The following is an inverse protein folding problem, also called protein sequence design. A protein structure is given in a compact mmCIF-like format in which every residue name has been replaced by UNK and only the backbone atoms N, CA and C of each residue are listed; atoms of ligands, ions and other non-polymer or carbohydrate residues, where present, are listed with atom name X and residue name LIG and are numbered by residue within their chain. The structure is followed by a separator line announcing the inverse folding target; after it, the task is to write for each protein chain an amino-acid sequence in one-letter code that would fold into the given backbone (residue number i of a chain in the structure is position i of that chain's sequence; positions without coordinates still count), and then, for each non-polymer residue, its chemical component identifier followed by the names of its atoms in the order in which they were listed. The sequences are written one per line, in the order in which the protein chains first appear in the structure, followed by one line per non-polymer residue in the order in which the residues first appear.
data_IF_730660215963
#
_entry.id   IF_730660215963
#
_cell.length_a   1.000
_cell.length_b   1.000
_cell.length_c   1.000
_cell.angle_alpha   90.00
_cell.angle_beta   90.00
_cell.angle_gamma   90.00
#
_symmetry.space_group_name_H-M   'P 1'
#
loop_
_entity.id
_entity.type
_entity.pdbx_description
1 polymer ?
#
# COMPACT_ATOMS: atom_id res chain seq x y z
N UNK A 1 18.42 88.48 52.82
CA UNK A 1 18.09 86.89 52.79
C UNK A 1 17.30 86.78 51.61
N UNK A 2 17.99 86.32 50.01
CA UNK A 2 17.30 85.69 48.87
C UNK A 2 16.65 84.97 48.84
N UNK A 3 15.91 84.60 48.23
CA UNK A 3 14.69 83.76 47.57
C UNK A 3 15.20 83.17 46.65
N UNK A 4 15.60 81.42 46.38
CA UNK A 4 15.70 80.84 45.21
C UNK A 4 14.81 80.35 44.23
N UNK A 5 14.98 80.78 43.41
CA UNK A 5 14.10 80.74 42.47
C UNK A 5 14.13 78.85 41.78
N UNK A 6 12.83 78.37 41.51
CA UNK A 6 13.02 77.20 41.18
C UNK A 6 12.93 76.89 39.30
N UNK A 7 13.82 76.38 39.28
CA UNK A 7 13.94 76.14 37.85
C UNK A 7 12.98 75.21 37.18
N UNK A 8 12.53 75.64 36.48
CA UNK A 8 11.78 74.82 35.37
C UNK A 8 12.15 73.36 34.65
N UNK A 9 11.42 71.91 34.69
CA UNK A 9 11.94 70.91 33.95
C UNK A 9 11.24 71.03 32.74
N UNK A 10 12.50 70.85 31.72
CA UNK A 10 11.49 70.02 30.69
C UNK A 10 11.50 69.12 30.58
N UNK A 11 10.07 68.33 30.50
CA UNK A 11 10.12 67.25 29.89
C UNK A 11 10.18 66.73 28.38
N UNK A 12 11.51 66.27 27.94
CA UNK A 12 11.36 65.84 26.75
C UNK A 12 10.67 64.34 26.21
N UNK A 13 9.16 64.59 25.49
CA UNK A 13 8.69 63.23 25.15
C UNK A 13 9.36 62.53 24.14
N UNK A 14 10.48 61.85 24.01
CA UNK A 14 10.92 61.48 23.12
C UNK A 14 10.37 60.34 23.01
N UNK A 15 9.33 60.41 21.74
CA UNK A 15 8.49 59.29 21.25
C UNK A 15 9.03 57.34 21.28
N UNK A 16 9.07 56.51 21.80
CA UNK A 16 9.54 55.21 21.94
C UNK A 16 9.08 54.80 20.59
N UNK A 17 9.83 54.64 19.51
CA UNK A 17 9.22 53.24 18.59
C UNK A 17 9.08 51.99 18.55
N UNK A 18 8.92 51.55 19.68
CA UNK A 18 8.53 50.50 20.06
C UNK A 18 7.14 50.09 19.95
N UNK A 19 6.06 50.89 20.00
CA UNK A 19 4.72 51.29 19.64
C UNK A 19 3.95 50.56 18.30
N UNK A 20 4.93 49.89 17.63
CA UNK A 20 4.58 49.45 16.48
C UNK A 20 3.15 48.81 16.60
N UNK A 21 2.19 48.91 16.31
CA UNK A 21 0.69 48.60 16.47
C UNK A 21 0.86 46.87 16.68
N UNK A 22 0.19 46.57 17.73
CA UNK A 22 -0.31 45.27 18.08
C UNK A 22 -0.99 44.45 16.99
N UNK A 23 -2.07 44.97 16.00
CA UNK A 23 -2.63 44.65 14.79
C UNK A 23 -2.18 44.01 13.67
N UNK A 24 -0.66 44.69 13.76
CA UNK A 24 0.32 44.29 12.13
C UNK A 24 0.83 43.16 12.66
N UNK A 25 1.46 43.06 14.15
CA UNK A 25 2.78 41.82 14.22
C UNK A 25 1.77 40.74 14.36
N UNK A 26 0.08 40.64 14.46
CA UNK A 26 -0.61 39.76 14.67
C UNK A 26 -0.93 39.40 12.76
N UNK A 27 -1.28 40.17 12.22
CA UNK A 27 -1.82 39.91 10.55
C UNK A 27 -0.24 38.87 9.90
N UNK A 28 0.81 39.98 9.99
CA UNK A 28 2.16 39.24 9.78
C UNK A 28 2.49 37.79 10.36
N UNK A 29 2.02 37.19 11.62
CA UNK A 29 2.01 36.04 12.08
C UNK A 29 1.36 35.22 11.38
N UNK A 30 0.09 35.64 11.48
CA UNK A 30 -1.50 34.71 10.93
C UNK A 30 -1.13 34.30 9.27
N UNK A 31 -0.15 35.59 8.60
CA UNK A 31 0.50 35.48 7.22
C UNK A 31 1.81 34.46 7.14
N UNK A 32 2.32 34.49 7.98
CA UNK A 32 3.63 33.58 8.09
C UNK A 32 3.24 32.06 8.45
N UNK A 33 1.71 31.80 9.37
CA UNK A 33 1.46 30.86 9.43
C UNK A 33 0.55 29.72 8.45
N UNK A 34 -0.24 30.80 7.54
CA UNK A 34 -0.84 30.35 6.67
C UNK A 34 0.36 29.84 5.27
N UNK A 35 1.58 30.92 5.40
CA UNK A 35 2.27 30.62 4.06
C UNK A 35 3.09 29.42 4.58
N UNK A 36 3.48 29.14 5.53
CA UNK A 36 4.05 27.73 6.27
C UNK A 36 3.46 26.64 6.26
N UNK A 37 2.13 26.58 6.13
CA UNK A 37 0.83 25.60 6.39
C UNK A 37 0.80 24.98 4.71
N UNK A 38 1.22 25.95 3.51
CA UNK A 38 0.79 25.99 2.70
C UNK A 38 1.77 24.57 1.71
N UNK A 39 2.90 24.51 2.30
CA UNK A 39 3.95 23.09 1.36
C UNK A 39 4.03 22.12 1.85
N UNK A 40 2.76 21.99 3.22
CA UNK A 40 2.56 21.05 4.25
C UNK A 40 1.37 20.18 3.36
N UNK A 41 0.30 20.54 2.86
CA UNK A 41 -0.14 19.72 2.23
C UNK A 41 -0.28 19.46 0.30
N UNK A 42 1.46 19.84 0.07
CA UNK A 42 1.81 18.83 -0.89
C UNK A 42 2.54 17.88 -0.59
N UNK A 43 1.64 16.61 -0.36
CA UNK A 43 2.09 15.73 0.02
C UNK A 43 2.16 15.03 -1.17
N UNK A 44 3.78 13.94 -1.50
CA UNK A 44 4.72 13.85 -2.58
C UNK A 44 3.57 12.13 -2.80
N UNK A 45 2.85 12.42 -3.69
CA UNK A 45 1.61 11.20 -4.48
C UNK A 45 2.47 10.40 -5.30
N UNK A 46 3.93 9.89 -5.30
CA UNK A 46 4.00 9.90 -6.90
C UNK A 46 4.48 8.01 -6.28
N UNK A 47 3.91 7.52 -7.31
CA UNK A 47 3.67 6.35 -7.21
C UNK A 47 3.74 5.25 -5.71
N UNK A 48 3.12 5.51 -4.85
CA UNK A 48 2.84 4.76 -4.08
C UNK A 48 1.52 3.92 -3.91
N UNK A 49 0.90 2.75 -3.52
CA UNK A 49 -0.14 2.14 -3.81
C UNK A 49 -1.01 3.03 -2.54
N UNK A 50 -2.14 3.92 -2.94
CA UNK A 50 -2.96 4.32 -2.54
C UNK A 50 -4.36 3.81 -2.21
N UNK A 51 -5.12 3.00 -1.24
CA UNK A 51 -6.56 2.93 -0.99
C UNK A 51 -7.49 4.07 -0.85
N UNK A 52 -6.95 5.34 -1.07
CA UNK A 52 -7.87 6.81 -1.55
C UNK A 52 -7.44 6.44 -3.23
N UNK A 53 -7.18 6.14 -3.81
CA UNK A 53 -6.92 6.15 -5.30
C UNK A 53 -7.56 4.59 -5.63
N UNK A 54 -8.91 4.47 -5.59
CA UNK A 54 -9.58 2.98 -5.77
C UNK A 54 -9.70 2.40 -7.61
N UNK A 55 -8.85 1.55 -7.69
CA UNK A 55 -9.29 1.13 -9.04
C UNK A 55 -9.68 -0.26 -9.52
N UNK A 56 -10.66 -0.79 -8.26
CA UNK A 56 -11.23 -1.92 -8.17
C UNK A 56 -12.56 -1.18 -7.33
N UNK A 57 -13.69 -2.37 -7.27
CA UNK A 57 -14.82 -2.23 -6.67
C UNK A 57 -15.19 -2.36 -4.76
N UNK A 58 -13.79 -3.15 -4.40
CA UNK A 58 -13.54 -3.67 -3.38
C UNK A 58 -12.98 -2.64 -2.88
N UNK A 59 -11.89 -1.71 -3.02
CA UNK A 59 -10.78 -0.65 -2.31
C UNK A 59 -11.42 0.49 -2.50
N UNK A 60 -13.02 0.94 -3.48
CA UNK A 60 -13.61 1.89 -3.91
C UNK A 60 -14.94 2.02 -2.50
N UNK A 61 -15.11 0.95 -1.85
CA UNK A 61 -16.20 1.03 -0.82
C UNK A 61 -15.39 1.14 0.12
N UNK A 62 -14.18 0.80 0.64
CA UNK A 62 -12.98 0.73 1.78
C UNK A 62 -12.93 2.71 1.66
N UNK A 63 -12.30 3.50 0.50
CA UNK A 63 -12.48 4.63 0.41
C UNK A 63 -13.53 5.48 0.57
N UNK A 64 -14.58 5.14 -0.04
CA UNK A 64 -16.21 5.56 0.57
C UNK A 64 -16.59 5.50 1.48
N UNK A 65 -15.82 4.84 2.37
CA UNK A 65 -15.92 4.59 4.02
C UNK A 65 -15.52 5.56 4.50
N UNK A 66 -14.49 5.63 4.71
CA UNK A 66 -12.91 6.29 5.09
C UNK A 66 -13.39 8.20 4.68
N UNK A 67 -13.95 8.57 3.29
CA UNK A 67 -14.41 9.76 3.33
C UNK A 67 -15.55 10.28 3.85
N UNK A 68 -16.69 9.11 3.92
CA UNK A 68 -17.83 9.49 5.20
C UNK A 68 -17.63 9.86 6.56
N UNK A 69 -16.12 8.76 7.18
CA UNK A 69 -15.86 9.29 7.97
C UNK A 69 -14.78 10.32 8.18
N UNK A 70 -13.85 10.97 7.47
CA UNK A 70 -13.28 11.98 7.61
C UNK A 70 -14.32 13.22 7.31
N UNK A 71 -15.00 13.54 6.32
CA UNK A 71 -16.25 14.68 6.49
C UNK A 71 -17.41 14.63 7.86
N UNK A 72 -17.92 13.32 9.12
CA UNK A 72 -18.33 13.50 9.62
C UNK A 72 -17.31 14.06 10.97
N UNK A 73 -16.34 13.54 10.97
CA UNK A 73 -15.18 14.22 11.78
C UNK A 73 -14.98 15.30 11.88
N UNK A 74 -14.88 15.72 10.56
CA UNK A 74 -14.39 17.06 10.32
C UNK A 74 -15.44 18.12 10.24
N UNK A 75 -16.62 17.84 10.36
CA UNK A 75 -17.95 18.63 10.93
C UNK A 75 -18.40 18.67 12.03
N UNK A 76 -17.92 17.78 13.18
CA UNK A 76 -17.61 17.55 14.67
C UNK A 76 -16.76 18.60 14.82
N UNK A 77 -15.66 18.37 14.18
CA UNK A 77 -14.62 18.68 15.02
C UNK A 77 -14.56 20.78 14.62
N UNK A 78 -15.44 20.77 13.23
CA UNK A 78 -15.82 22.34 13.07
C UNK A 78 -16.63 22.83 14.31
N UNK A 79 -17.59 22.30 14.33
CA UNK A 79 -19.08 22.35 15.97
C UNK A 79 -18.29 22.51 16.86
N UNK A 80 -17.32 21.89 17.77
CA UNK A 80 -16.63 21.71 18.89
C UNK A 80 -16.03 23.07 18.52
N UNK A 81 -15.00 23.33 17.87
CA UNK A 81 -13.74 24.62 17.47
C UNK A 81 -14.73 26.04 17.40
N UNK A 82 -15.92 26.05 16.90
CA UNK A 82 -17.16 27.15 16.84
C UNK A 82 -17.36 27.21 18.47
N UNK A 83 -17.61 26.15 19.01
CA UNK A 83 -18.63 26.51 20.31
C UNK A 83 -17.45 26.74 21.50
N UNK A 84 -16.36 26.08 21.10
CA UNK A 84 -14.79 26.68 21.85
C UNK A 84 -14.88 27.57 21.95
N UNK A 85 -14.76 28.61 20.40
CA UNK A 85 -14.39 29.83 19.99
C UNK A 85 -15.37 30.64 20.58
N UNK A 86 -16.58 30.58 20.86
CA UNK A 86 -18.02 30.98 21.24
C UNK A 86 -17.88 31.63 22.63
N UNK A 87 -17.20 29.78 23.45
CA UNK A 87 -17.00 30.08 24.53
C UNK A 87 -16.18 30.94 25.15
N UNK A 88 -15.16 31.34 24.67
CA UNK A 88 -13.86 32.04 24.77
C UNK A 88 -14.01 33.68 24.59
N UNK A 89 -14.78 33.68 23.64
CA UNK A 89 -15.46 35.19 23.31
C UNK A 89 -16.13 35.83 24.40
N UNK A 90 -17.26 34.97 24.24
CA UNK A 90 -17.95 35.29 25.28
C UNK A 90 -18.07 35.40 27.01
N UNK A 91 -17.27 34.35 27.36
CA UNK A 91 -16.79 34.18 28.63
C UNK A 91 -16.02 35.82 28.93
N UNK A 92 -15.62 36.15 28.50
CA UNK A 92 -15.06 37.78 28.65
C UNK A 92 -16.13 38.82 28.57
N UNK A 93 -17.37 38.29 28.51
CA UNK A 93 -18.35 39.56 28.97
C UNK A 93 -18.88 38.87 30.25
N UNK A 94 -18.71 39.79 31.72
CA UNK A 94 -19.32 39.40 32.74
C UNK A 94 -20.91 39.06 32.99
N UNK A 95 -21.49 39.91 31.73
CA UNK A 95 -23.24 40.14 32.26
C UNK A 95 -23.85 38.95 31.29
N UNK A 96 -23.26 38.21 30.93
CA UNK A 96 -24.12 36.84 30.27
C UNK A 96 -24.27 36.03 31.33
N UNK A 97 -25.70 36.42 31.98
CA UNK A 97 -26.52 35.13 32.71
C UNK A 97 -26.56 34.14 31.99
N UNK A 98 -25.97 33.01 31.99
CA UNK A 98 -26.37 32.05 31.27
C UNK A 98 -28.14 31.52 32.28
N UNK A 99 -29.40 31.62 31.53
CA UNK A 99 -30.45 30.83 31.61
C UNK A 99 -30.71 29.56 32.14
N UNK A 100 -31.04 29.45 33.74
CA UNK A 100 -30.85 27.95 34.30
C UNK A 100 -32.26 27.26 33.61
N UNK A 101 -32.31 26.74 32.57
CA UNK A 101 -33.70 26.09 32.16
C UNK A 101 -33.38 25.03 30.98
N UNK A 102 -32.04 24.68 30.71
CA UNK A 102 -31.82 24.22 28.86
C UNK A 102 -30.56 23.65 29.13
N UNK A 103 -29.84 23.21 29.93
CA UNK A 103 -28.49 22.22 30.30
C UNK A 103 -28.88 20.93 29.63
N UNK A 104 -29.97 20.34 30.55
CA UNK A 104 -30.21 18.78 30.12
C UNK A 104 -30.47 18.31 29.14
N UNK A 105 -31.58 19.35 28.36
CA UNK A 105 -31.32 19.39 27.05
C UNK A 105 -30.72 19.41 25.98
N UNK A 106 -29.58 20.42 26.12
CA UNK A 106 -28.67 20.44 25.11
C UNK A 106 -27.96 19.43 25.83
N UNK A 107 -27.38 19.17 26.90
CA UNK A 107 -26.64 17.71 26.79
C UNK A 107 -26.93 16.46 26.82
N UNK A 108 -28.05 16.14 26.77
CA UNK A 108 -28.98 14.57 25.51
C UNK A 108 -28.95 15.30 24.19
N UNK A 109 -29.63 16.26 23.77
CA UNK A 109 -29.50 16.41 22.42
C UNK A 109 -27.93 16.25 21.65
N UNK A 110 -27.18 17.22 22.14
CA UNK A 110 -25.78 17.44 21.45
C UNK A 110 -24.74 16.17 21.85
N UNK A 111 -25.03 15.75 23.10
CA UNK A 111 -24.07 14.74 23.72
C UNK A 111 -24.59 13.01 24.07
N UNK A 112 -25.81 12.82 23.21
CA UNK A 112 -26.16 11.72 22.94
C UNK A 112 -27.02 11.79 21.80
N UNK A 113 -27.69 12.32 21.33
CA UNK A 113 -28.91 12.47 19.87
C UNK A 113 -27.98 12.22 19.42
N UNK A 114 -26.98 13.36 18.65
CA UNK A 114 -26.45 13.31 18.08
C UNK A 114 -25.18 12.80 17.26
N UNK A 115 -24.36 12.20 18.48
CA UNK A 115 -23.21 11.27 18.88
C UNK A 115 -23.84 9.89 18.07
N UNK A 116 -25.27 9.30 18.36
CA UNK A 116 -26.36 7.74 18.19
C UNK A 116 -26.42 7.79 16.76
N UNK A 117 -26.97 9.08 16.12
CA UNK A 117 -27.31 8.95 14.80
C UNK A 117 -26.29 8.74 13.73
N UNK A 118 -25.31 9.56 14.46
CA UNK A 118 -23.78 9.39 13.74
C UNK A 118 -23.17 7.94 13.74
N UNK A 119 -23.16 7.04 14.95
CA UNK A 119 -22.92 5.90 15.36
C UNK A 119 -24.11 5.17 14.58
N UNK A 120 -25.10 4.71 14.61
CA UNK A 120 -26.03 4.37 13.79
C UNK A 120 -26.15 4.35 12.25
N UNK A 121 -25.75 5.51 11.58
CA UNK A 121 -25.03 5.49 10.09
C UNK A 121 -24.10 5.09 9.99
N UNK A 122 -22.99 5.10 10.61
CA UNK A 122 -22.06 4.55 10.02
C UNK A 122 -22.18 3.02 10.03
N UNK A 123 -23.10 2.65 11.36
CA UNK A 123 -23.28 1.20 11.32
C UNK A 123 -23.96 0.59 10.26
N UNK A 124 -24.36 1.43 10.11
CA UNK A 124 -25.64 0.70 8.56
C UNK A 124 -24.98 0.90 7.27
N UNK A 125 -23.81 1.96 6.94
CA UNK A 125 -23.31 2.05 5.94
C UNK A 125 -22.08 0.69 6.12
N UNK A 126 -21.49 0.60 7.17
CA UNK A 126 -20.85 -0.25 7.29
C UNK A 126 -20.84 -1.72 7.20
N UNK A 127 -21.93 -2.04 7.79
CA UNK A 127 -23.48 -3.22 7.58
C UNK A 127 -23.34 -3.75 5.70
N UNK A 128 -23.60 -2.93 5.35
CA UNK A 128 -23.90 -2.94 3.46
C UNK A 128 -22.72 -2.83 2.76
N UNK A 129 -21.62 -2.13 3.08
CA UNK A 129 -20.39 -2.44 2.41
C UNK A 129 -19.77 -4.16 3.13
N UNK A 130 -19.98 -4.21 4.52
CA UNK A 130 -19.37 -6.19 4.08
C UNK A 130 -20.18 -6.72 4.01
N UNK A 131 -21.70 -6.74 3.95
CA UNK A 131 -22.33 -7.80 2.61
C UNK A 131 -21.99 -7.50 1.50
N UNK A 132 -21.70 -6.34 0.91
CA UNK A 132 -20.83 -6.30 -0.38
C UNK A 132 -19.41 -6.91 -0.49
N UNK A 133 -18.57 -6.60 0.37
CA UNK A 133 -17.71 -7.43 0.43
C UNK A 133 -17.64 -9.14 0.38
N UNK A 134 -18.60 -9.67 1.07
CA UNK A 134 -19.16 -10.53 0.98
C UNK A 134 -19.66 -11.08 0.06
N UNK A 135 -20.06 -10.55 -0.84
CA UNK A 135 -20.77 -11.14 -2.66
C UNK A 135 -19.73 -11.91 -2.96
N UNK A 136 -19.17 -13.07 -3.14
CA UNK A 136 -18.62 -14.18 -3.92
C UNK A 136 -18.34 -13.97 -5.01
N UNK A 137 -17.40 -13.88 -5.88
CA UNK A 137 -17.77 -14.49 -7.66
C UNK A 137 -18.44 -15.53 -7.96
N UNK A 138 -18.88 -15.65 -9.18
CA UNK A 138 -19.74 -16.68 -9.78
C UNK A 138 -19.08 -18.10 -10.22
N UNK A 139 -20.17 -19.07 -10.19
CA UNK A 139 -19.09 -20.52 -10.07
C UNK A 139 -18.12 -20.70 -11.06
N UNK A 140 -18.07 -19.90 -12.24
CA UNK A 140 -17.33 -19.68 -13.31
C UNK A 140 -16.23 -18.51 -13.45
N UNK A 141 -16.12 -17.96 -12.24
CA UNK A 141 -14.69 -17.19 -12.29
C UNK A 141 -13.61 -18.14 -11.81
N UNK A 142 -12.42 -17.12 -12.53
CA UNK A 142 -10.90 -17.35 -12.82
C UNK A 142 -10.93 -17.85 -11.50
N UNK A 143 -10.02 -18.66 -10.65
CA UNK A 143 -9.56 -18.74 -9.53
C UNK A 143 -8.54 -19.12 -9.24
N UNK A 144 -7.50 -18.20 -8.75
CA UNK A 144 -6.51 -18.16 -8.33
C UNK A 144 -5.82 -18.74 -7.05
N UNK A 145 -4.89 -19.43 -7.10
CA UNK A 145 -4.36 -19.73 -5.77
C UNK A 145 -2.99 -18.89 -4.94
N UNK A 146 -2.82 -18.31 -4.23
CA UNK A 146 -2.04 -17.39 -3.99
C UNK A 146 -1.15 -18.02 -2.59
N UNK A 147 0.17 -18.56 -2.15
CA UNK A 147 0.85 -19.39 -0.95
C UNK A 147 1.64 -18.25 -0.96
N UNK A 148 1.81 -17.69 0.57
CA UNK A 148 3.09 -17.07 1.07
C UNK A 148 3.91 -17.55 1.69
N UNK A 149 4.70 -17.19 1.34
CA UNK A 149 6.31 -17.88 1.87
C UNK A 149 7.07 -16.63 2.24
N UNK A 150 8.21 -16.70 3.61
CA UNK A 150 8.78 -16.13 3.62
C UNK A 150 10.03 -16.22 2.45
N UNK A 151 10.20 -15.15 1.76
CA UNK A 151 9.17 -14.22 1.53
C UNK A 151 9.07 -13.63 0.24
N UNK A 152 8.12 -14.34 -0.27
CA UNK A 152 7.54 -13.89 -2.01
C UNK A 152 6.41 -14.52 -1.96
N UNK A 153 5.96 -14.78 -3.13
CA UNK A 153 4.29 -15.00 -3.28
C UNK A 153 4.36 -16.09 -4.08
N UNK A 154 4.01 -17.51 -4.01
CA UNK A 154 3.38 -18.50 -5.31
C UNK A 154 2.29 -18.12 -5.86
N UNK A 155 1.99 -18.55 -7.29
CA UNK A 155 0.71 -17.78 -8.05
C UNK A 155 0.59 -19.19 -8.36
N UNK A 156 -0.79 -19.56 -8.34
CA UNK A 156 -1.20 -21.06 -9.40
C UNK A 156 -2.13 -20.39 -9.86
N UNK A 157 -3.00 -20.86 -10.77
CA UNK A 157 -4.28 -20.76 -11.60
C UNK A 157 -5.43 -22.31 -11.83
N UNK A 158 -6.17 -22.32 -11.32
CA UNK A 158 -7.18 -23.73 -10.92
C UNK A 158 -7.37 -24.26 -12.65
N UNK A 159 -6.76 -25.06 -12.91
CA UNK A 159 -6.98 -25.54 -13.92
C UNK A 159 -6.23 -25.25 -15.31
N UNK A 160 -4.78 -24.54 -14.45
CA UNK A 160 -3.69 -24.65 -15.47
C UNK A 160 -2.47 -25.25 -14.95
N UNK A 161 -1.98 -25.81 -15.29
CA UNK A 161 -0.86 -26.48 -15.31
C UNK A 161 0.69 -25.25 -15.23
N UNK A 162 1.23 -25.06 -13.76
CA UNK A 162 2.06 -24.35 -13.77
C UNK A 162 2.09 -23.44 -12.90
N UNK A 163 2.84 -22.49 -12.58
CA UNK A 163 3.12 -21.55 -11.18
C UNK A 163 4.03 -20.38 -11.76
N UNK A 164 3.09 -18.94 -11.30
CA UNK A 164 4.49 -17.82 -11.71
C UNK A 164 4.88 -17.86 -9.76
N UNK A 165 5.52 -16.62 -9.70
CA UNK A 165 5.86 -16.04 -8.57
C UNK A 165 5.70 -14.09 -8.47
N UNK A 166 4.82 -13.86 -7.19
CA UNK A 166 5.46 -12.42 -7.37
C UNK A 166 4.24 -11.63 -8.28
N UNK A 167 4.10 -12.18 -9.15
CA UNK A 167 3.31 -11.44 -10.05
C UNK A 167 2.00 -12.59 -10.54
N UNK A 168 0.54 -11.86 -10.52
CA UNK A 168 -0.43 -12.49 -10.93
C UNK A 168 -1.53 -11.55 -11.90
N UNK A 169 -2.18 -11.59 -12.96
CA UNK A 169 -3.00 -11.65 -13.44
C UNK A 169 -4.19 -11.22 -13.68
N UNK A 170 -5.53 -10.20 -13.82
CA UNK A 170 -6.64 -10.76 -14.09
C UNK A 170 -7.45 -9.71 -14.86
N UNK A 171 -8.34 -10.46 -15.29
CA UNK A 171 -8.92 -9.83 -16.36
C UNK A 171 -9.93 -8.29 -16.16
N UNK A 172 -9.58 -7.66 -16.74
CA UNK A 172 -10.70 -6.09 -16.11
C UNK A 172 -12.11 -6.00 -16.15
N UNK A 173 -13.16 -5.90 -15.29
CA UNK A 173 -14.54 -5.89 -15.07
C UNK A 173 -14.85 -6.97 -14.76
N UNK A 174 -14.35 -8.08 -14.41
CA UNK A 174 -14.30 -9.28 -13.76
C UNK A 174 -13.81 -9.93 -12.66
N UNK A 175 -14.75 -10.17 -11.33
CA UNK A 175 -14.61 -10.46 -10.44
C UNK A 175 -13.63 -12.17 -10.48
N UNK A 176 -12.92 -12.12 -10.02
CA UNK A 176 -11.88 -13.36 -9.53
C UNK A 176 -11.31 -13.36 -8.56
N UNK A 177 -11.69 -15.04 -8.27
CA UNK A 177 -11.55 -15.85 -6.72
C UNK A 177 -10.14 -15.49 -6.24
N UNK A 178 -9.57 -15.59 -5.61
CA UNK A 178 -8.09 -15.40 -5.05
C UNK A 178 -8.37 -16.35 -3.37
N UNK A 179 -7.84 -17.61 -3.80
CA UNK A 179 -7.50 -18.83 -2.58
C UNK A 179 -6.58 -18.50 -1.77
N UNK A 180 -6.20 -18.11 -0.35
CA UNK A 180 -4.95 -17.80 0.31
C UNK A 180 -4.61 -18.70 0.96
N UNK A 181 -3.50 -19.08 1.35
CA UNK A 181 -2.62 -19.91 1.86
C UNK A 181 -1.19 -19.41 2.41
N UNK A 182 -1.19 -20.56 3.39
CA UNK A 182 0.29 -19.84 3.93
C UNK A 182 1.48 -21.50 3.65
N UNK A 183 2.52 -21.26 3.61
CA UNK A 183 3.22 -22.22 4.14
C UNK A 183 4.12 -22.22 5.23
N UNK A 184 4.39 -21.23 6.06
CA UNK A 184 4.88 -21.24 6.70
C UNK A 184 4.33 -20.16 8.23
N UNK A 185 5.04 -18.93 8.31
CA UNK A 185 3.93 -17.50 9.05
C UNK A 185 2.77 -17.21 8.70
N UNK A 186 2.32 -16.04 9.33
CA UNK A 186 1.13 -15.73 9.17
C UNK A 186 1.73 -14.47 8.31
N UNK A 187 0.99 -13.90 6.99
CA UNK A 187 0.95 -13.31 5.78
C UNK A 187 -0.49 -12.43 5.46
N UNK A 188 -0.27 -11.57 4.99
CA UNK A 188 -1.78 -10.82 4.74
C UNK A 188 -1.41 -10.16 3.19
N UNK A 189 -1.96 -10.82 2.54
CA UNK A 189 -2.45 -10.40 1.07
C UNK A 189 -2.99 -8.88 0.68
N UNK A 190 -2.76 -8.10 -0.05
CA UNK A 190 -3.36 -6.37 0.30
C UNK A 190 -2.78 -5.98 -0.94
N UNK A 191 -3.77 -5.52 -1.86
CA UNK A 191 -3.83 -4.68 -3.02
C UNK A 191 -4.61 -3.53 -2.86
N UNK A 192 -3.91 -2.17 -1.87
CA UNK A 192 -4.19 -1.63 -1.95
C UNK A 192 -5.76 -0.64 -2.22
N UNK A 193 -4.98 -0.51 -4.26
CA UNK A 193 -6.08 -0.10 -5.02
C UNK A 193 -7.64 -1.00 -5.64
N UNK A 194 -7.30 -2.13 -5.31
CA UNK A 194 -7.92 -3.05 -5.67
C UNK A 194 -9.43 -3.59 -4.81
N UNK A 195 -8.32 -3.83 -3.31
CA UNK A 195 -9.11 -4.68 -2.43
C UNK A 195 -8.35 -4.22 -0.77
N UNK A 196 -9.80 -4.85 0.06
CA UNK A 196 -9.30 -4.96 1.23
C UNK A 196 -7.73 -5.81 1.73
N UNK A 197 -7.02 -5.74 3.04
CA UNK A 197 -6.37 -6.97 3.42
C UNK A 197 -7.03 -8.20 3.68
N UNK A 198 -6.29 -9.51 3.33
CA UNK A 198 -6.72 -10.74 3.49
C UNK A 198 -5.49 -11.57 4.25
N UNK A 199 -5.29 -11.70 5.52
CA UNK A 199 -4.74 -12.78 6.31
C UNK A 199 -4.61 -14.10 6.32
N UNK A 200 -3.21 -14.74 5.61
CA UNK A 200 -2.86 -15.83 5.61
C UNK A 200 -3.11 -16.74 6.45
N UNK A 201 -3.26 -17.25 7.28
CA UNK A 201 -3.32 -17.91 8.34
C UNK A 201 -2.70 -19.98 8.28
N UNK A 202 -2.24 -20.16 8.97
CA UNK A 202 -0.88 -21.38 8.95
C UNK A 202 -2.72 -22.64 9.44
N UNK A 203 -2.73 -23.56 8.53
CA UNK A 203 -3.54 -24.33 8.29
C UNK A 203 -4.90 -24.29 7.81
N UNK A 204 -5.25 -22.84 7.69
CA UNK A 204 -6.68 -22.17 6.60
C UNK A 204 -6.21 -21.79 5.21
N UNK A 205 -7.27 -21.99 5.00
CA UNK A 205 -7.86 -21.79 3.34
C UNK A 205 -8.52 -20.52 3.61
N UNK A 206 -8.24 -19.26 2.73
CA UNK A 206 -8.94 -17.99 3.16
C UNK A 206 -9.18 -17.70 1.35
N UNK A 207 -10.14 -17.15 1.51
CA UNK A 207 -10.96 -16.70 0.16
C UNK A 207 -10.78 -15.16 0.09
N UNK A 208 -11.03 -14.86 -0.85
CA UNK A 208 -11.30 -13.37 -1.12
C UNK A 208 -11.48 -13.24 -2.97
N UNK A 209 -11.59 -12.16 -3.29
CA UNK A 209 -11.92 -11.61 -4.70
C UNK A 209 -11.21 -10.52 -5.10
N UNK A 210 -10.84 -9.96 -6.25
CA UNK A 210 -10.42 -9.15 -6.94
C UNK A 210 -11.00 -8.65 -7.84
N UNK A 211 -11.45 -7.34 -8.23
CA UNK A 211 -11.99 -6.73 -9.04
C UNK A 211 -11.26 -5.49 -9.14
N UNK A 212 -10.53 -5.59 -10.80
CA UNK A 212 -10.47 -4.07 -11.16
C UNK A 212 -10.98 -3.64 -12.67
N UNK A 213 -11.35 -1.87 -12.01
CA UNK A 213 -12.48 -1.63 -13.44
C UNK A 213 -11.11 -0.73 -14.25
N UNK A 214 -10.06 -1.01 -14.15
CA UNK A 214 -9.24 -0.43 -15.74
C UNK A 214 -7.80 -0.91 -15.84
N UNK A 215 -7.32 -1.23 -16.78
CA UNK A 215 -6.30 -1.84 -17.07
C UNK A 215 -5.39 -1.43 -16.60
N UNK A 216 -4.23 -1.62 -15.95
CA UNK A 216 -2.86 -1.48 -15.56
C UNK A 216 -2.03 -2.04 -14.89
N UNK A 217 -1.26 -1.95 -13.77
CA UNK A 217 -0.29 -3.12 -12.57
C UNK A 217 -0.54 -2.02 -11.43
N UNK A 218 -0.83 -2.63 -10.76
CA UNK A 218 -1.51 -2.33 -8.97
C UNK A 218 -0.13 -3.25 -8.26
N UNK A 219 0.30 -2.11 -7.39
CA UNK A 219 1.43 -2.81 -6.88
C UNK A 219 0.53 -3.37 -5.39
N UNK A 220 0.68 -4.70 -4.87
CA UNK A 220 0.69 -5.27 -3.48
C UNK A 220 1.66 -5.54 -2.95
N UNK A 221 1.50 -5.71 -1.45
CA UNK A 221 2.43 -6.06 -0.50
C UNK A 221 1.63 -7.49 0.45
N UNK A 222 2.56 -7.36 1.13
CA UNK A 222 2.76 -8.15 3.22
C UNK A 222 1.99 -7.01 3.72
N UNK A 223 1.03 -6.79 4.39
CA UNK A 223 0.39 -6.31 5.38
C UNK A 223 0.40 -7.03 6.76
N UNK A 224 1.20 -7.97 7.01
CA UNK A 224 0.82 -8.26 8.35
C UNK A 224 2.47 -9.01 8.58
N UNK A 225 3.11 -8.83 9.86
CA UNK A 225 4.88 -8.73 10.12
C UNK A 225 5.34 -10.29 9.96
N UNK A 226 5.86 -10.68 9.03
CA UNK A 226 5.81 -12.01 8.21
C UNK A 226 7.43 -12.33 9.07
N UNK A 227 8.24 -11.74 9.50
CA UNK A 227 9.57 -11.39 9.80
C UNK A 227 10.63 -10.61 9.28
N UNK A 228 12.53 -10.62 8.85
CA UNK A 228 12.99 -9.71 8.75
C UNK A 228 12.50 -9.25 7.16
N UNK A 229 12.24 -9.64 6.68
CA UNK A 229 11.90 -9.41 5.26
C UNK A 229 10.57 -8.76 4.45
N UNK A 230 9.95 -8.37 5.50
CA UNK A 230 8.46 -8.30 5.84
C UNK A 230 8.16 -6.99 4.94
N UNK A 231 8.89 -6.02 4.70
CA UNK A 231 8.80 -5.03 3.93
C UNK A 231 9.36 -4.82 2.33
N UNK A 232 10.16 -6.26 2.06
CA UNK A 232 10.41 -6.37 0.83
C UNK A 232 9.77 -7.75 0.33
N UNK A 233 8.38 -8.20 0.83
CA UNK A 233 7.77 -9.15 0.33
C UNK A 233 6.28 -7.96 -0.29
N UNK A 234 6.75 -7.63 -1.69
CA UNK A 234 5.69 -6.75 -2.51
C UNK A 234 5.48 -8.19 -3.49
N UNK A 235 4.62 -7.85 -4.61
CA UNK A 235 3.88 -8.40 -5.41
C UNK A 235 3.04 -7.39 -6.42
N UNK A 236 2.78 -7.99 -8.04
CA UNK A 236 2.24 -6.86 -8.79
C UNK A 236 1.09 -7.66 -9.29
N UNK A 237 -0.11 -7.01 -9.56
CA UNK A 237 -1.19 -7.36 -9.98
C UNK A 237 -1.31 -6.75 -10.71
N UNK A 238 -0.98 -7.52 -12.36
CA UNK A 238 -1.77 -7.10 -13.56
C UNK A 238 -2.99 -7.30 -13.97
N UNK A 239 -3.45 -6.07 -14.34
CA UNK A 239 -5.11 -6.29 -14.54
C UNK A 239 -4.86 -5.79 -15.98
N UNK A 240 -5.58 -6.36 -17.01
CA UNK A 240 -5.18 -6.32 -18.38
C UNK A 240 -6.75 -7.33 -19.57
N UNK A 241 -7.18 -6.78 -20.49
CA UNK A 241 -7.95 -7.07 -21.06
C UNK A 241 -8.41 -8.89 -21.24
N UNK A 242 -9.33 -9.34 -21.29
CA UNK A 242 -9.38 -11.15 -21.23
C UNK A 242 -9.02 -11.63 -22.11
N UNK A 243 -8.84 -11.13 -23.56
CA UNK A 243 -7.56 -11.75 -24.05
C UNK A 243 -6.25 -12.15 -24.23
N UNK A 244 -6.02 -10.88 -23.37
CA UNK A 244 -4.42 -11.20 -22.65
C UNK A 244 -4.57 -12.16 -21.73
N UNK A 245 -5.00 -11.87 -20.58
CA UNK A 245 -5.25 -12.95 -19.82
C UNK A 245 -5.43 -14.38 -20.49
N UNK A 246 -6.11 -14.59 -21.05
CA UNK A 246 -6.12 -15.91 -21.75
C UNK A 246 -5.12 -16.29 -22.43
N UNK A 247 -4.39 -15.35 -23.04
CA UNK A 247 -2.80 -15.23 -23.52
C UNK A 247 -1.94 -15.43 -22.65
N UNK A 248 -1.88 -14.75 -21.30
CA UNK A 248 -1.12 -15.38 -20.41
C UNK A 248 -1.30 -16.60 -19.75
N UNK A 249 -2.54 -17.55 -19.67
CA UNK A 249 -2.93 -18.38 -18.83
C UNK A 249 -2.08 -19.74 -20.25
N UNK A 250 -2.40 -19.69 -21.30
CA UNK A 250 -1.60 -20.08 -22.26
C UNK A 250 -0.27 -20.29 -21.80
N UNK A 251 0.05 -18.83 -21.76
CA UNK A 251 1.72 -19.12 -21.56
C UNK A 251 2.15 -20.09 -20.11
N UNK A 252 1.36 -19.69 -19.14
CA UNK A 252 2.13 -20.24 -18.14
C UNK A 252 1.86 -21.45 -17.77
N UNK A 253 0.60 -21.92 -19.07
CA UNK A 253 0.19 -23.61 -19.22
C UNK A 253 1.73 -24.17 -20.07
N UNK A 254 2.21 -23.71 -20.58
CA UNK A 254 3.52 -24.20 -21.81
C UNK A 254 4.75 -24.60 -21.02
N UNK A 255 5.14 -25.68 -21.60
CA UNK A 255 6.59 -25.47 -21.42
C UNK A 255 7.67 -23.99 -21.32
N UNK A 256 8.91 -24.24 -20.92
CA UNK A 256 9.64 -23.06 -20.60
C UNK A 256 10.04 -22.66 -22.16
N UNK A 257 10.28 -21.46 -22.88
CA UNK A 257 11.09 -21.56 -24.10
C UNK A 257 12.01 -22.53 -24.36
N UNK A 258 12.00 -23.14 -25.58
CA UNK A 258 13.96 -23.96 -25.55
C UNK A 258 15.14 -22.33 -25.85
N UNK A 259 16.16 -22.90 -25.21
CA UNK A 259 17.26 -22.20 -25.77
C UNK A 259 17.63 -22.03 -26.95
N UNK A 260 17.66 -20.49 -27.65
CA UNK A 260 17.83 -20.27 -29.53
C UNK A 260 19.28 -19.81 -29.27
N UNK A 261 20.29 -19.66 -28.56
CA UNK A 261 21.27 -19.01 -28.74
C UNK A 261 22.60 -20.17 -27.56
N UNK A 262 23.80 -20.05 -28.02
CA UNK A 262 24.81 -21.53 -27.37
C UNK A 262 24.93 -20.65 -26.03
N UNK A 263 25.50 -19.50 -25.39
CA UNK A 263 24.72 -18.48 -24.23
C UNK A 263 23.65 -19.36 -23.62
N UNK A 264 22.79 -19.15 -24.19
CA UNK A 264 21.32 -19.51 -23.39
C UNK A 264 21.59 -21.35 -23.32
N UNK A 265 21.53 -21.82 -24.68
CA UNK A 265 21.66 -23.81 -23.90
C UNK A 265 22.86 -23.58 -22.88
N UNK A 266 24.34 -23.09 -22.67
CA UNK A 266 25.18 -23.56 -21.62
C UNK A 266 24.94 -22.61 -20.40
N UNK A 267 23.91 -21.59 -20.23
CA UNK A 267 23.01 -21.24 -18.96
C UNK A 267 22.18 -22.71 -18.29
N UNK A 268 20.98 -22.73 -19.63
CA UNK A 268 20.25 -23.92 -19.47
C UNK A 268 21.21 -25.20 -18.68
N UNK A 269 22.23 -25.67 -19.57
CA UNK A 269 22.78 -26.43 -18.63
C UNK A 269 23.72 -26.55 -17.30
N UNK A 270 24.30 -25.14 -17.11
CA UNK A 270 25.04 -24.64 -15.93
C UNK A 270 23.53 -24.64 -14.77
N UNK A 271 22.34 -24.10 -15.01
CA UNK A 271 20.79 -24.40 -14.33
C UNK A 271 20.69 -25.66 -14.44
N UNK A 272 20.60 -26.46 -14.49
CA UNK A 272 19.90 -28.13 -14.95
C UNK A 272 20.80 -28.67 -13.71
N UNK A 273 21.98 -28.80 -14.75
CA UNK A 273 23.04 -29.48 -13.86
C UNK A 273 23.92 -28.87 -12.63
N UNK A 274 23.40 -27.59 -11.93
CA UNK A 274 23.92 -26.93 -10.76
C UNK A 274 23.04 -27.15 -9.55
N UNK A 275 23.52 -26.24 -8.88
CA UNK A 275 22.52 -26.24 -7.35
C UNK A 275 20.73 -25.26 -7.61
N UNK A 276 20.83 -24.42 -8.61
CA UNK A 276 19.72 -24.06 -9.32
C UNK A 276 18.22 -24.85 -9.28
N UNK A 277 18.52 -26.35 -9.85
CA UNK A 277 17.87 -26.75 -9.76
C UNK A 277 17.03 -28.13 -8.70
N UNK A 278 18.29 -27.82 -7.80
CA UNK A 278 17.95 -28.41 -6.34
C UNK A 278 16.50 -27.53 -5.69
N UNK A 279 16.23 -26.08 -6.01
CA UNK A 279 15.46 -25.44 -5.00
C UNK A 279 14.27 -24.84 -6.39
N UNK A 280 14.63 -25.12 -7.75
CA UNK A 280 13.45 -24.05 -8.34
C UNK A 280 13.33 -25.06 -9.97
N UNK A 281 12.23 -24.77 -9.98
CA UNK A 281 11.68 -25.49 -11.66
C UNK A 281 12.06 -24.37 -13.02
N UNK A 282 12.09 -25.43 -13.51
CA UNK A 282 12.11 -24.72 -14.92
C UNK A 282 10.93 -25.79 -16.13
N UNK A 283 9.70 -25.54 -16.35
CA UNK A 283 9.04 -26.57 -17.11
C UNK A 283 9.35 -27.27 -18.22
N UNK A 284 9.47 -28.46 -18.52
CA UNK A 284 9.78 -29.04 -19.92
C UNK A 284 10.93 -29.52 -19.63
N UNK A 285 11.88 -28.94 -18.52
CA UNK A 285 13.32 -29.57 -18.28
C UNK A 285 13.50 -30.44 -16.92
N UNK A 286 14.06 -30.93 -16.46
CA UNK A 286 14.97 -31.70 -15.70
C UNK A 286 15.03 -30.57 -14.23
N UNK A 287 14.54 -29.54 -14.23
CA UNK A 287 14.63 -28.93 -13.09
C UNK A 287 13.24 -28.82 -12.72
N UNK A 288 13.11 -29.88 -11.30
CA UNK A 288 12.03 -29.71 -10.73
C UNK A 288 11.94 -29.47 -9.16
N UNK A 289 12.59 -28.56 -8.87
CA UNK A 289 12.83 -28.19 -7.36
C UNK A 289 11.52 -27.24 -7.16
N UNK A 290 10.76 -27.32 -5.69
CA UNK A 290 9.92 -27.26 -5.32
C UNK A 290 10.13 -25.98 -3.69
N UNK A 291 11.67 -25.65 -3.71
CA UNK A 291 12.00 -25.04 -2.21
C UNK A 291 11.70 -23.33 -2.65
N UNK A 292 12.12 -23.33 -3.80
CA UNK A 292 12.08 -21.77 -4.49
C UNK A 292 11.26 -21.91 -5.65
N UNK A 293 10.89 -20.54 -6.06
CA UNK A 293 10.05 -20.24 -7.31
C UNK A 293 10.06 -20.98 -8.26
N UNK A 294 8.62 -21.69 -9.01
CA UNK A 294 9.17 -21.29 -10.70
C UNK A 294 9.83 -20.72 -11.46
N UNK A 295 10.92 -20.93 -12.13
CA UNK A 295 10.88 -19.64 -13.04
C UNK A 295 11.21 -20.02 -14.83
N UNK A 296 9.86 -20.61 -14.90
CA UNK A 296 9.62 -20.72 -16.06
C UNK A 296 9.38 -19.81 -16.87
N UNK A 297 8.86 -18.09 -16.27
CA UNK A 297 8.36 -16.97 -16.67
C UNK A 297 9.58 -16.32 -16.02
N UNK A 298 10.27 -16.45 -15.46
CA UNK A 298 11.17 -15.41 -14.74
C UNK A 298 11.67 -14.17 -15.43
N UNK A 299 12.24 -14.32 -16.90
CA UNK A 299 12.29 -12.89 -17.79
C UNK A 299 10.60 -12.24 -18.18
N UNK A 300 9.95 -12.36 -17.92
CA UNK A 300 8.52 -11.80 -18.22
C UNK A 300 8.66 -11.27 -17.14
N UNK A 301 8.93 -11.38 -16.10
CA UNK A 301 8.42 -11.09 -14.59
C UNK A 301 8.75 -9.53 -14.50
N UNK A 302 8.28 -8.30 -13.53
CA UNK A 302 8.52 -6.94 -13.40
C UNK A 302 9.41 -7.08 -12.52
N UNK A 303 9.83 -8.00 -11.84
CA UNK A 303 11.01 -7.62 -10.44
C UNK A 303 11.47 -8.98 -10.35
N UNK A 304 12.50 -9.04 -9.47
CA UNK A 304 13.25 -9.72 -8.75
C UNK A 304 12.80 -9.49 -7.04
N UNK A 305 13.29 -10.99 -6.52
CA UNK A 305 13.29 -10.86 -5.12
C UNK A 305 11.88 -10.20 -4.19
N UNK A 306 10.92 -10.07 -5.20
CA UNK A 306 9.33 -9.66 -4.65
C UNK A 306 9.51 -8.21 -4.22
N UNK A 307 9.19 -7.50 -5.60
CA UNK A 307 9.63 -6.21 -5.42
C UNK A 307 10.91 -5.74 -5.30
N UNK A 308 11.99 -6.29 -5.21
CA UNK A 308 13.07 -5.64 -4.66
C UNK A 308 14.08 -5.22 -5.45
N UNK A 309 14.53 -5.77 -5.89
CA UNK A 309 14.96 -4.94 -7.59
C UNK A 309 14.08 -5.61 -9.30
N UNK A 310 14.96 -4.30 -9.99
CA UNK A 310 14.15 -4.44 -11.39
C UNK A 310 14.44 -6.02 -12.07
N UNK A 311 13.93 -6.38 -12.67
CA UNK A 311 14.36 -7.39 -13.88
C UNK A 311 14.93 -7.31 -14.78
N UNK A 312 16.52 -7.08 -14.85
CA UNK A 312 17.01 -6.71 -15.93
C UNK A 312 18.78 -7.46 -15.89
N UNK A 313 19.56 -7.40 -16.47
CA UNK A 313 20.70 -8.56 -16.14
C UNK A 313 21.67 -8.10 -15.19
N UNK A 314 21.61 -6.83 -15.00
CA UNK A 314 22.48 -6.63 -14.02
C UNK A 314 22.04 -6.70 -12.64
N UNK A 315 20.65 -6.44 -12.39
CA UNK A 315 20.08 -6.85 -11.08
C UNK A 315 19.78 -8.84 -11.09
N UNK A 316 19.57 -9.48 -12.23
CA UNK A 316 20.06 -10.64 -11.71
C UNK A 316 20.83 -11.32 -11.76
N UNK A 317 22.00 -10.92 -12.18
CA UNK A 317 23.36 -11.32 -12.04
C UNK A 317 23.59 -11.10 -10.62
N UNK A 318 23.77 -9.72 -9.80
CA UNK A 318 23.81 -9.35 -8.79
C UNK A 318 23.33 -10.13 -7.52
N UNK A 319 21.64 -10.75 -8.21
CA UNK A 319 21.15 -11.36 -6.90
C UNK A 319 21.11 -13.12 -7.12
N UNK A 320 21.73 -13.63 -8.33
CA UNK A 320 22.04 -15.08 -8.82
C UNK A 320 23.55 -14.85 -7.37
N UNK A 321 24.96 -14.12 -7.91
CA UNK A 321 25.82 -14.04 -7.15
C UNK A 321 25.60 -14.03 -5.69
N UNK A 322 24.61 -12.97 -5.18
CA UNK A 322 24.26 -12.67 -3.65
C UNK A 322 23.33 -12.07 -4.04
N UNK A 323 22.23 -13.19 -3.39
CA UNK A 323 20.64 -12.66 -3.37
C UNK A 323 20.29 -11.80 -1.80
N UNK A 324 21.76 -12.17 -0.55
CA UNK A 324 21.79 -11.59 0.83
C UNK A 324 22.29 -10.32 0.74
N UNK A 325 22.92 -9.64 -0.14
CA UNK A 325 23.48 -8.34 -0.40
C UNK A 325 21.93 -7.55 -0.84
N UNK A 326 20.93 -7.93 -1.44
CA UNK A 326 19.92 -7.38 -2.22
C UNK A 326 18.73 -7.69 -0.86
N UNK A 327 18.32 -9.01 -0.32
CA UNK A 327 17.38 -8.99 0.42
C UNK A 327 17.99 -10.03 1.94
N UNK A 328 18.73 -9.06 2.99
CA UNK A 328 19.63 -9.95 3.62
C UNK A 328 18.41 -11.14 4.86
N UNK A 329 19.07 -12.43 4.56
CA UNK A 329 18.31 -13.23 6.06
C UNK A 329 17.36 -14.01 4.69
N UNK A 330 17.10 -13.86 3.48
CA UNK A 330 16.12 -14.77 2.48
C UNK A 330 16.51 -16.18 2.02
N UNK A 331 16.25 -17.27 2.52
CA UNK A 331 16.56 -18.08 1.87
C UNK A 331 17.35 -19.13 0.83
N UNK A 332 17.97 -18.25 -0.24
CA UNK A 332 18.43 -18.58 -1.50
C UNK A 332 20.02 -18.24 -0.77
N UNK A 333 20.68 -19.31 -0.56
CA UNK A 333 21.93 -18.74 -0.52
C UNK A 333 23.32 -18.26 -1.46
N UNK A 334 23.92 -17.62 -1.10
CA UNK A 334 24.86 -16.97 -2.18
C UNK A 334 25.47 -18.11 -3.16
N UNK A 335 25.27 -18.05 -4.67
CA UNK A 335 26.15 -19.18 -5.38
C UNK A 335 27.17 -18.40 -6.10
N UNK A 336 27.95 -19.68 -5.68
CA UNK A 336 29.35 -19.45 -6.09
C UNK A 336 29.43 -20.25 -7.38
N UNK A 337 28.77 -19.00 -8.49
CA UNK A 337 28.95 -19.47 -9.68
C UNK A 337 30.20 -18.76 -10.54
N UNK A 338 30.90 -19.70 -11.40
CA UNK A 338 32.24 -19.44 -11.89
C UNK A 338 31.46 -18.14 -12.66
N UNK A 339 32.36 -16.69 -12.73
CA UNK A 339 32.30 -15.25 -13.46
C UNK A 339 32.31 -15.34 -15.23
N UNK A 340 32.57 -16.95 -15.41
CA UNK A 340 32.13 -16.97 -17.07
C UNK A 340 31.26 -17.70 -17.34
N UNK A 341 30.47 -18.11 -16.33
CA UNK A 341 28.70 -19.33 -16.54
C UNK A 341 28.05 -18.00 -16.32
N UNK A 342 28.12 -17.21 -15.19
CA UNK A 342 27.32 -16.13 -15.11
C UNK A 342 26.62 -15.47 -16.18
N UNK A 343 27.83 -14.96 -17.37
CA UNK A 343 26.37 -14.49 -17.97
C UNK A 343 25.61 -15.12 -19.29
N UNK A 344 26.00 -16.68 -18.80
CA UNK A 344 24.87 -17.50 -20.03
C UNK A 344 23.93 -17.84 -18.94
N UNK A 345 24.27 -18.36 -17.93
CA UNK A 345 22.68 -18.10 -16.93
C UNK A 345 21.81 -16.65 -17.07
N UNK A 346 22.50 -15.78 -16.95
CA UNK A 346 21.14 -14.51 -17.41
C UNK A 346 20.78 -14.48 -18.53
N UNK A 347 21.95 -15.07 -19.58
CA UNK A 347 21.06 -15.25 -21.29
C UNK A 347 19.80 -16.14 -20.91
N UNK A 348 20.00 -16.72 -20.42
CA UNK A 348 18.90 -18.17 -20.03
C UNK A 348 18.24 -17.77 -19.38
N UNK A 349 18.05 -17.45 -18.20
CA UNK A 349 17.01 -16.87 -16.99
C UNK A 349 16.23 -15.71 -17.78
N UNK A 350 16.77 -15.01 -18.69
CA UNK A 350 16.20 -13.64 -19.18
C UNK A 350 15.11 -14.04 -20.76
N UNK A 351 15.65 -15.04 -21.12
CA UNK A 351 15.17 -15.91 -22.60
C UNK A 351 13.46 -16.65 -21.89
N UNK A 352 13.35 -17.16 -20.54
CA UNK A 352 12.39 -17.68 -19.99
C UNK A 352 11.11 -16.60 -19.83
N UNK A 353 10.15 -16.65 -21.01
CA UNK A 353 9.16 -15.58 -20.97
C UNK A 353 7.88 -16.27 -21.82
#
# INVERSE_FOLDING_TARGET
MPRKSLGSVSVDTTSDPTMRSRPERRRRLLAATVLCAAPALTGCSSGAPSALDPAGSGSGRVANLWWLLFWLSMAVFAEVMVVLAWALLVRRRPDVRVRHGQPLRFVTVAGAGIPLVILVTVYAVGLRDLAALGDEPGPRAPTIEVTGHKWWWEVRVQGVEGATANELHVPVGEKVRVRLRTADVLHSFWVPQLMPKTDLIAGEVRETWLHADRAGSYRGQCAEYCGTQHAHMAFLVVAEPRAQFDAWLARLAAPAPVPRTDAQRRGQEAFVRGSCAGCHAVRGTDANGGIGPDLSDVGSRWSIGAGAVPNDGGHLGGWIANSQTVKPGNYMPPQSVDAGRLPDLIAYLQSLK
#
